data_IF_476519104368
#
_entry.id   IF_476519104368
#
_cell.length_a   1.000
_cell.length_b   1.000
_cell.length_c   1.000
_cell.angle_alpha   90.00
_cell.angle_beta   90.00
_cell.angle_gamma   90.00
#
_symmetry.space_group_name_H-M   'P 1'
#
loop_
_entity.id
_entity.type
_entity.pdbx_description
1 polymer ?
#
# COMPACT_ATOMS: atom_id res chain seq x y z
N UNK A 1 32.12 -8.01 33.28
CA UNK A 1 32.11 -7.68 31.89
C UNK A 1 30.69 -8.56 31.02
N UNK A 2 31.11 -10.23 31.32
CA UNK A 2 30.42 -10.98 30.97
C UNK A 2 28.72 -10.71 31.11
N UNK A 3 28.35 -10.24 32.66
CA UNK A 3 26.77 -10.20 33.09
C UNK A 3 26.50 -8.99 32.26
N UNK A 4 26.96 -7.97 31.71
CA UNK A 4 26.40 -6.64 30.79
C UNK A 4 26.30 -6.96 29.81
N UNK A 5 27.14 -7.80 28.90
CA UNK A 5 26.68 -8.24 27.54
C UNK A 5 25.70 -8.98 27.51
N UNK A 6 25.59 -10.42 28.65
CA UNK A 6 24.21 -10.75 28.47
C UNK A 6 22.95 -9.83 28.46
N UNK A 7 23.02 -8.97 29.81
CA UNK A 7 22.14 -8.40 29.30
C UNK A 7 21.37 -7.76 28.73
N UNK A 8 22.22 -6.97 27.88
CA UNK A 8 22.71 -5.92 26.46
C UNK A 8 21.63 -6.95 25.35
N UNK A 9 22.31 -8.33 24.90
CA UNK A 9 21.83 -9.16 24.47
C UNK A 9 20.19 -9.52 24.73
N UNK A 10 19.72 -9.92 25.95
CA UNK A 10 18.32 -10.01 26.02
C UNK A 10 17.43 -8.80 25.91
N UNK A 11 17.99 -7.76 26.31
CA UNK A 11 16.91 -6.32 25.95
C UNK A 11 16.69 -6.02 24.93
N UNK A 12 17.78 -6.59 23.98
CA UNK A 12 17.65 -6.55 22.44
C UNK A 12 17.20 -7.44 21.97
N UNK A 13 17.10 -8.43 22.49
CA UNK A 13 16.10 -9.50 21.84
C UNK A 13 14.58 -9.43 22.20
N UNK A 14 14.39 -9.26 23.77
CA UNK A 14 13.43 -8.61 23.75
C UNK A 14 12.34 -7.26 23.19
N UNK A 15 13.17 -6.57 22.52
CA UNK A 15 13.16 -4.93 21.67
C UNK A 15 12.53 -5.88 20.50
N UNK A 16 13.42 -6.80 19.77
CA UNK A 16 13.31 -7.01 18.77
C UNK A 16 11.94 -7.90 18.02
N UNK A 17 11.79 -8.76 19.50
CA UNK A 17 10.47 -9.57 19.63
C UNK A 17 8.68 -8.82 19.92
N UNK A 18 9.17 -8.00 20.18
CA UNK A 18 8.22 -6.45 20.69
C UNK A 18 7.90 -5.86 19.45
N UNK A 19 8.91 -5.49 18.40
CA UNK A 19 8.59 -4.62 17.05
C UNK A 19 8.06 -5.54 16.10
N UNK A 20 8.34 -6.93 16.14
CA UNK A 20 8.48 -8.15 15.52
C UNK A 20 6.68 -7.86 15.65
N UNK A 21 6.07 -8.61 16.78
CA UNK A 21 4.48 -8.51 17.01
C UNK A 21 3.93 -7.23 16.48
N UNK A 22 4.26 -6.20 16.84
CA UNK A 22 3.85 -4.74 16.58
C UNK A 22 3.61 -4.62 15.08
N UNK A 23 4.01 -5.33 14.29
CA UNK A 23 4.24 -5.32 12.89
C UNK A 23 3.07 -6.08 12.46
N UNK A 24 3.38 -7.35 13.09
CA UNK A 24 1.78 -8.17 12.68
C UNK A 24 0.87 -7.89 13.45
N UNK A 25 0.95 -7.03 13.92
CA UNK A 25 -0.71 -6.61 14.53
C UNK A 25 -0.97 -5.28 13.54
N UNK A 26 -0.08 -4.99 13.16
CA UNK A 26 -0.20 -3.57 12.46
C UNK A 26 -0.93 -4.38 10.79
N UNK A 27 -0.17 -5.58 10.41
CA UNK A 27 -0.65 -6.37 9.13
C UNK A 27 -1.62 -6.61 9.24
N UNK A 28 -2.06 -7.05 10.05
CA UNK A 28 -3.63 -8.20 10.63
C UNK A 28 -4.71 -6.74 10.31
N UNK A 29 -4.18 -5.87 10.95
CA UNK A 29 -5.40 -4.50 11.06
C UNK A 29 -5.56 -4.04 9.29
N UNK A 30 -4.22 -3.64 8.71
CA UNK A 30 -4.17 -3.46 7.56
C UNK A 30 -5.20 -4.24 6.39
N UNK A 31 -4.91 -5.94 6.65
CA UNK A 31 -5.30 -6.83 6.07
C UNK A 31 -6.50 -6.82 5.73
N UNK A 32 -6.93 -6.92 7.03
CA UNK A 32 -8.64 -6.67 7.43
C UNK A 32 -9.78 -5.76 7.07
N UNK A 33 -8.72 -4.32 6.94
CA UNK A 33 -9.61 -3.53 5.71
C UNK A 33 -9.32 -3.59 4.61
N UNK A 34 -8.49 -3.82 3.97
CA UNK A 34 -7.92 -3.93 2.68
C UNK A 34 -9.46 -4.48 1.59
N UNK A 35 -9.70 -4.21 1.38
CA UNK A 35 -11.16 -4.07 0.10
C UNK A 35 -10.43 -4.86 -1.24
N UNK A 36 -10.54 -6.03 -1.67
CA UNK A 36 -9.74 -6.49 -2.83
C UNK A 36 -10.91 -6.31 -4.02
N UNK A 37 -10.94 -5.44 -5.04
CA UNK A 37 -11.51 -4.65 -5.84
C UNK A 37 -10.37 -5.19 -7.20
N UNK A 38 -11.48 -6.15 -7.58
CA UNK A 38 -10.48 -7.43 -8.83
C UNK A 38 -11.61 -6.29 -9.57
N UNK A 39 -11.10 -6.09 -11.04
CA UNK A 39 -11.60 -6.02 -12.09
C UNK A 39 -11.44 -6.89 -12.98
N UNK A 40 -12.72 -7.13 -13.85
CA UNK A 40 -12.43 -8.04 -15.14
C UNK A 40 -11.83 -7.12 -15.98
N UNK A 41 -11.81 -7.78 -17.04
CA UNK A 41 -11.48 -7.60 -18.76
C UNK A 41 -12.99 -6.96 -19.02
N UNK A 42 -12.84 -5.81 -19.64
CA UNK A 42 -14.19 -5.14 -20.00
C UNK A 42 -14.65 -4.53 -18.93
N UNK A 43 -14.34 -4.01 -17.74
CA UNK A 43 -14.50 -3.27 -17.00
C UNK A 43 -14.09 -1.88 -17.31
N UNK A 44 -15.39 -0.97 -17.11
CA UNK A 44 -14.76 0.33 -16.96
C UNK A 44 -14.50 0.80 -15.51
N UNK A 45 -12.87 1.18 -15.97
CA UNK A 45 -12.21 2.42 -14.95
C UNK A 45 -12.04 3.48 -14.78
N UNK A 46 -12.02 4.43 -13.78
CA UNK A 46 -11.17 5.57 -13.70
C UNK A 46 -10.10 5.69 -13.57
N UNK A 47 -9.19 6.50 -14.14
CA UNK A 47 -7.74 6.41 -14.09
C UNK A 47 -7.30 7.57 -12.98
N UNK A 48 -6.52 7.36 -12.12
CA UNK A 48 -6.23 8.49 -11.41
C UNK A 48 -4.78 8.81 -11.83
N UNK A 49 -5.06 10.13 -12.69
CA UNK A 49 -3.90 11.33 -13.35
C UNK A 49 -3.75 12.19 -12.17
N UNK A 50 -2.56 12.45 -11.86
CA UNK A 50 -1.59 13.12 -10.79
C UNK A 50 -0.94 14.03 -11.24
N UNK A 51 -1.13 13.93 -12.75
CA UNK A 51 -0.56 15.55 -13.71
C UNK A 51 -0.80 16.37 -13.73
N UNK A 52 0.18 17.68 -12.82
CA UNK A 52 -0.75 18.64 -12.89
C UNK A 52 -0.38 19.49 -14.36
N UNK A 53 -1.54 20.13 -14.81
CA UNK A 53 -1.56 20.96 -16.21
C UNK A 53 -1.24 22.26 -15.38
N UNK A 54 0.22 22.89 -16.22
CA UNK A 54 0.57 23.81 -16.36
C UNK A 54 -0.51 25.44 -16.67
N UNK A 55 -1.32 26.62 -15.87
CA UNK A 55 -1.88 27.22 -16.17
C UNK A 55 -3.00 27.09 -15.48
N UNK A 56 -3.58 25.95 -14.43
CA UNK A 56 -4.57 25.57 -14.03
C UNK A 56 -3.99 25.41 -12.28
N UNK A 57 -5.39 25.61 -11.44
CA UNK A 57 -5.11 25.39 -10.33
C UNK A 57 -5.24 24.03 -9.47
N UNK A 58 -3.76 23.53 -8.57
CA UNK A 58 -3.76 21.98 -8.49
C UNK A 58 -5.05 21.80 -7.56
N UNK A 59 -5.59 22.32 -7.12
CA UNK A 59 -6.70 22.00 -6.28
C UNK A 59 -8.12 22.11 -6.77
N UNK A 60 -8.47 22.76 -8.21
CA UNK A 60 -9.50 22.90 -9.26
C UNK A 60 -9.12 21.71 -10.29
N UNK A 61 -8.21 21.28 -10.19
CA UNK A 61 -7.85 19.94 -11.13
C UNK A 61 -8.29 18.92 -11.37
N UNK A 62 -8.79 18.27 -12.01
CA UNK A 62 -9.62 17.12 -12.46
C UNK A 62 -8.42 15.97 -12.55
N UNK A 63 -8.58 15.15 -11.66
CA UNK A 63 -7.42 14.00 -11.47
C UNK A 63 -7.64 13.02 -12.06
N UNK A 64 -8.69 12.73 -12.56
CA UNK A 64 -9.43 11.57 -12.69
C UNK A 64 -9.96 11.24 -14.24
N UNK A 65 -9.04 10.58 -15.02
CA UNK A 65 -9.55 9.84 -16.28
C UNK A 65 -10.39 8.81 -16.81
N UNK A 66 -10.74 8.96 -17.61
CA UNK A 66 -11.76 7.76 -18.39
C UNK A 66 -13.07 7.91 -18.68
N UNK A 67 -13.75 6.90 -19.00
CA UNK A 67 -13.37 5.67 -18.22
C UNK A 67 -12.67 5.14 -19.38
N UNK A 68 -11.63 4.64 -19.21
CA UNK A 68 -10.72 3.60 -19.63
C UNK A 68 -11.73 1.79 -19.74
N UNK A 69 -11.35 1.14 -20.41
CA UNK A 69 -11.79 -0.59 -20.56
C UNK A 69 -10.12 -1.29 -20.27
N UNK A 70 -10.61 -2.12 -18.90
CA UNK A 70 -9.75 -3.22 -18.31
C UNK A 70 -9.46 -4.52 -19.78
N UNK A 71 -8.21 -4.17 -20.40
CA UNK A 71 -7.78 -4.55 -21.07
C UNK A 71 -7.29 -6.21 -20.96
N UNK A 72 -6.16 -6.65 -20.32
CA UNK A 72 -6.10 -7.97 -19.55
C UNK A 72 -5.30 -7.34 -17.59
N UNK A 73 -5.92 -8.10 -16.51
CA UNK A 73 -4.85 -7.97 -15.35
C UNK A 73 -3.62 -9.21 -15.80
N UNK A 74 -2.58 -7.97 -15.52
CA UNK A 74 -0.58 -8.32 -15.25
C UNK A 74 -0.58 -9.54 -14.34
N UNK A 75 -0.89 -8.22 -13.03
CA UNK A 75 -1.16 -8.75 -11.51
C UNK A 75 -2.03 -8.78 -10.97
N UNK A 76 -2.69 -8.80 -9.32
CA UNK A 76 -3.31 -8.21 -8.66
C UNK A 76 -3.31 -7.33 -8.51
N UNK A 77 -2.48 -6.40 -8.58
CA UNK A 77 -2.87 -4.79 -8.38
C UNK A 77 -2.26 -4.50 -9.97
N UNK A 78 -1.91 -4.86 -10.80
CA UNK A 78 -1.39 -3.80 -11.99
C UNK A 78 -2.70 -4.65 -13.09
N UNK A 79 -3.04 -3.74 -13.88
CA UNK A 79 -3.86 -3.95 -14.87
C UNK A 79 -3.58 -3.05 -16.30
N UNK A 80 -3.66 -3.77 -17.15
CA UNK A 80 -4.17 -2.95 -18.53
C UNK A 80 -5.28 -2.38 -18.90
N UNK A 81 -5.12 -1.55 -18.80
CA UNK A 81 -6.28 -0.43 -19.65
C UNK A 81 -6.03 0.78 -20.70
#
# INVERSE_FOLDING_TARGET
MKNLEARLESVHAFARERIKLASERMKTRYDSRATYHNFKKGDLVWMYNSKRRRGLSSKLQENWEGPYIVVKKLNDVVYRV
#
